data_IF_374927165594
#
_entry.id   IF_374927165594
#
_cell.length_a   1.000
_cell.length_b   1.000
_cell.length_c   1.000
_cell.angle_alpha   90.00
_cell.angle_beta   90.00
_cell.angle_gamma   90.00
#
_symmetry.space_group_name_H-M   'P 1'
#
loop_
_entity.id
_entity.type
_entity.pdbx_description
1 polymer ?
#
# COMPACT_ATOMS: atom_id res chain seq x y z
N UNK A 1 44.46 -9.81 -4.24
CA UNK A 1 45.36 -10.19 -5.96
C UNK A 1 44.82 -8.70 -7.20
N UNK A 2 45.37 -8.01 -7.68
CA UNK A 2 45.11 -6.95 -8.58
C UNK A 2 45.40 -7.59 -9.78
N UNK A 3 44.11 -7.56 -10.76
CA UNK A 3 44.41 -7.81 -12.08
C UNK A 3 44.52 -6.93 -12.73
N UNK A 4 45.50 -6.34 -13.67
CA UNK A 4 45.47 -5.47 -14.18
C UNK A 4 45.19 -5.64 -15.74
N UNK A 5 44.38 -5.41 -16.55
CA UNK A 5 43.58 -6.03 -17.84
C UNK A 5 43.45 -5.13 -18.27
N UNK A 6 44.11 -4.45 -19.41
CA UNK A 6 43.75 -3.61 -20.67
C UNK A 6 42.65 -4.20 -21.60
N UNK A 7 42.03 -3.13 -21.85
CA UNK A 7 40.64 -3.83 -23.17
C UNK A 7 41.26 -3.83 -24.51
N UNK A 8 42.48 -4.02 -24.65
CA UNK A 8 43.10 -4.73 -25.85
C UNK A 8 43.56 -6.13 -26.45
N UNK A 9 42.69 -6.96 -26.89
CA UNK A 9 42.55 -8.07 -26.66
C UNK A 9 43.93 -9.26 -27.65
N UNK A 10 44.64 -8.31 -28.00
CA UNK A 10 45.45 -8.73 -28.87
C UNK A 10 46.81 -9.55 -27.44
N UNK A 11 46.50 -9.09 -26.16
CA UNK A 11 47.83 -9.47 -25.23
C UNK A 11 47.15 -10.71 -24.45
N UNK A 12 45.75 -10.81 -23.89
CA UNK A 12 45.16 -11.05 -23.42
C UNK A 12 43.18 -11.70 -23.80
N UNK A 13 42.99 -13.04 -24.19
CA UNK A 13 41.69 -13.28 -24.31
C UNK A 13 40.57 -13.45 -23.04
N UNK A 14 41.28 -13.04 -22.23
CA UNK A 14 40.66 -13.68 -20.19
C UNK A 14 39.32 -12.93 -20.45
N UNK A 15 38.91 -11.73 -21.14
CA UNK A 15 37.53 -11.32 -20.90
C UNK A 15 36.43 -12.08 -21.80
N UNK A 16 37.29 -12.50 -23.00
CA UNK A 16 36.49 -12.93 -24.17
C UNK A 16 36.50 -14.36 -23.72
N UNK A 17 36.74 -15.10 -22.72
CA UNK A 17 36.97 -16.45 -22.32
C UNK A 17 35.68 -16.27 -21.41
N UNK A 18 34.60 -17.39 -21.25
CA UNK A 18 34.02 -17.38 -20.06
C UNK A 18 34.46 -17.23 -18.47
N UNK A 19 35.68 -17.85 -18.59
CA UNK A 19 36.78 -18.01 -17.69
C UNK A 19 36.97 -17.21 -16.62
N UNK A 20 36.51 -15.86 -17.29
CA UNK A 20 36.44 -14.69 -16.22
C UNK A 20 35.68 -14.33 -15.23
N UNK A 21 34.55 -15.25 -15.77
CA UNK A 21 32.79 -15.08 -14.91
C UNK A 21 33.25 -16.54 -14.06
N UNK A 22 33.91 -17.63 -14.41
CA UNK A 22 34.13 -18.81 -13.43
C UNK A 22 35.20 -18.21 -12.34
N UNK A 23 36.20 -17.71 -12.81
CA UNK A 23 37.08 -16.93 -11.79
C UNK A 23 36.15 -15.80 -10.70
N UNK A 24 35.39 -15.18 -11.38
CA UNK A 24 34.70 -14.42 -10.48
C UNK A 24 34.14 -15.20 -9.45
N UNK A 25 33.16 -15.95 -9.96
CA UNK A 25 32.18 -17.14 -8.91
C UNK A 25 33.47 -17.64 -8.12
N UNK A 26 34.32 -18.12 -8.77
CA UNK A 26 35.22 -19.26 -7.34
C UNK A 26 35.70 -18.09 -6.27
N UNK A 27 35.91 -17.24 -6.74
CA UNK A 27 36.86 -15.82 -5.71
C UNK A 27 35.36 -15.48 -4.85
N UNK A 28 33.99 -15.06 -5.81
CA UNK A 28 33.09 -14.97 -4.88
C UNK A 28 32.69 -15.94 -3.49
N UNK A 29 32.71 -16.88 -3.89
CA UNK A 29 32.78 -18.37 -3.43
C UNK A 29 33.88 -18.74 -2.12
N UNK A 30 34.75 -18.85 -2.23
CA UNK A 30 35.72 -18.33 -1.28
C UNK A 30 36.28 -17.18 -0.26
N UNK A 31 35.48 -15.85 -0.98
CA UNK A 31 35.34 -14.74 -0.40
C UNK A 31 34.43 -14.62 0.78
N UNK A 32 33.30 -15.87 0.73
CA UNK A 32 32.69 -16.23 1.36
C UNK A 32 32.62 -17.06 2.93
N UNK A 33 33.56 -17.34 3.24
CA UNK A 33 34.12 -18.86 3.60
C UNK A 33 34.53 -17.96 5.21
N UNK A 34 34.86 -16.57 5.33
CA UNK A 34 34.74 -16.36 6.55
C UNK A 34 33.87 -16.07 7.96
N UNK A 35 32.59 -16.97 7.98
CA UNK A 35 31.40 -17.09 8.50
C UNK A 35 31.49 -18.87 8.87
N UNK A 36 32.31 -19.81 8.82
CA UNK A 36 31.94 -20.66 9.53
C UNK A 36 32.26 -20.82 11.29
N UNK A 37 31.11 -20.38 11.39
CA UNK A 37 30.72 -20.19 13.08
C UNK A 37 31.06 -22.31 13.37
N UNK A 38 32.02 -22.45 14.15
CA UNK A 38 31.68 -23.69 14.80
C UNK A 38 31.38 -25.24 13.78
N UNK A 39 32.65 -25.62 13.87
CA UNK A 39 32.66 -26.96 13.76
C UNK A 39 32.83 -27.47 15.00
N UNK A 40 31.16 -28.09 15.52
CA UNK A 40 31.76 -29.10 16.81
C UNK A 40 30.61 -30.14 16.28
N UNK A 41 31.77 -31.22 15.58
CA UNK A 41 31.25 -32.55 15.95
C UNK A 41 30.08 -32.76 16.55
N UNK A 42 28.74 -33.17 15.77
CA UNK A 42 27.98 -34.30 15.18
C UNK A 42 27.77 -34.97 14.05
N UNK A 43 28.14 -36.28 13.35
CA UNK A 43 27.04 -37.04 12.35
C UNK A 43 26.35 -37.58 13.55
N UNK A 44 25.27 -36.55 13.56
CA UNK A 44 23.54 -37.01 13.81
C UNK A 44 23.11 -37.32 12.36
N UNK A 45 22.53 -38.21 12.09
CA UNK A 45 21.40 -38.27 11.09
C UNK A 45 20.03 -37.99 10.78
N UNK A 46 20.19 -36.54 11.62
CA UNK A 46 19.49 -35.61 11.38
C UNK A 46 19.73 -34.14 10.47
N UNK A 47 18.79 -34.12 9.52
CA UNK A 47 19.10 -33.12 8.84
C UNK A 47 19.51 -31.88 9.57
N UNK A 48 20.10 -31.04 8.93
CA UNK A 48 20.79 -29.61 9.73
C UNK A 48 19.28 -28.38 9.80
N UNK A 49 19.41 -28.49 11.64
CA UNK A 49 18.45 -27.30 11.27
C UNK A 49 18.76 -26.28 11.08
N UNK A 50 17.86 -25.25 10.20
CA UNK A 50 18.06 -24.00 9.76
C UNK A 50 17.03 -23.21 10.71
N UNK A 51 17.71 -22.33 11.17
CA UNK A 51 17.64 -20.86 12.03
C UNK A 51 16.67 -20.04 10.92
N UNK A 52 15.76 -19.22 11.60
CA UNK A 52 14.90 -18.64 10.83
C UNK A 52 15.88 -17.00 10.54
N UNK A 53 15.61 -16.75 8.78
CA UNK A 53 16.27 -15.57 8.72
C UNK A 53 15.50 -14.36 8.61
N UNK A 54 14.55 -14.49 7.96
CA UNK A 54 13.34 -13.40 7.66
C UNK A 54 12.10 -14.19 7.83
N UNK A 55 11.00 -13.99 8.22
CA UNK A 55 9.66 -13.85 8.23
C UNK A 55 8.94 -13.06 7.68
N UNK A 56 7.56 -13.20 6.79
CA UNK A 56 6.28 -12.64 6.81
C UNK A 56 5.54 -12.59 7.54
N UNK A 57 5.21 -11.17 7.17
CA UNK A 57 3.85 -10.70 8.38
C UNK A 57 2.47 -10.76 7.68
N UNK A 58 1.57 -10.56 8.53
CA UNK A 58 0.09 -10.94 7.96
C UNK A 58 -0.20 -9.80 7.01
N UNK A 59 0.45 -9.06 6.99
CA UNK A 59 0.87 -8.11 5.54
C UNK A 59 1.18 -8.61 4.23
N UNK A 60 2.01 -9.08 4.13
CA UNK A 60 3.12 -9.85 3.59
C UNK A 60 4.18 -8.86 3.08
N UNK A 61 5.15 -8.28 4.22
CA UNK A 61 6.09 -7.63 4.49
C UNK A 61 7.09 -8.23 5.05
N UNK A 62 8.38 -8.76 4.49
CA UNK A 62 9.43 -9.89 5.30
C UNK A 62 10.32 -9.16 5.92
N UNK A 63 10.03 -9.21 7.61
CA UNK A 63 10.11 -8.58 8.54
C UNK A 63 11.44 -9.72 9.36
N UNK A 64 11.96 -9.32 10.42
CA UNK A 64 12.94 -9.93 11.54
C UNK A 64 12.05 -10.99 12.47
N UNK A 65 12.08 -12.47 12.31
CA UNK A 65 11.72 -13.38 12.82
C UNK A 65 10.98 -12.73 14.21
N UNK A 66 9.86 -13.87 14.66
CA UNK A 66 9.38 -13.48 15.80
C UNK A 66 10.36 -14.20 16.83
N UNK A 67 10.13 -14.37 18.15
CA UNK A 67 10.73 -15.04 19.10
C UNK A 67 10.25 -16.21 19.26
N UNK A 68 9.39 -16.62 18.66
CA UNK A 68 8.90 -18.09 18.92
C UNK A 68 8.96 -18.69 18.04
N UNK A 69 9.48 -18.58 16.68
CA UNK A 69 9.81 -19.11 15.23
C UNK A 69 11.21 -20.29 15.58
N UNK A 70 10.75 -21.80 15.57
CA UNK A 70 11.57 -22.46 15.80
C UNK A 70 12.71 -22.98 14.56
N UNK A 71 13.16 -23.28 14.52
CA UNK A 71 14.25 -23.81 13.19
C UNK A 71 13.92 -24.92 12.33
N UNK A 72 13.79 -25.39 11.02
CA UNK A 72 13.56 -25.89 10.35
C UNK A 72 14.06 -27.14 9.53
N UNK A 73 14.02 -28.29 9.36
CA UNK A 73 14.98 -29.34 8.91
C UNK A 73 15.53 -28.45 7.30
N UNK A 74 16.05 -29.32 6.62
CA UNK A 74 16.97 -29.23 4.89
C UNK A 74 15.80 -29.21 4.06
N UNK A 75 15.34 -30.82 4.35
CA UNK A 75 14.13 -30.94 3.00
C UNK A 75 13.02 -30.96 3.83
N UNK A 76 12.93 -29.12 4.62
CA UNK A 76 11.28 -28.86 5.01
C UNK A 76 10.90 -28.30 3.69
N UNK A 77 9.41 -29.48 3.38
CA UNK A 77 8.49 -29.57 1.91
C UNK A 77 7.12 -29.44 2.95
N UNK A 78 7.28 -28.66 4.27
CA UNK A 78 5.94 -28.17 5.37
C UNK A 78 5.14 -27.41 5.13
N UNK A 79 4.27 -27.39 5.47
CA UNK A 79 3.32 -25.86 5.79
C UNK A 79 4.17 -25.06 6.78
N UNK A 80 3.81 -23.33 6.48
CA UNK A 80 4.14 -23.17 7.70
C UNK A 80 2.79 -23.03 8.79
N UNK A 81 3.18 -23.14 10.00
CA UNK A 81 2.93 -22.87 11.20
C UNK A 81 3.35 -21.71 11.73
N UNK A 82 2.27 -21.75 13.19
CA UNK A 82 2.73 -20.73 14.31
C UNK A 82 4.21 -21.00 14.88
N UNK A 83 4.40 -22.14 14.70
CA UNK A 83 5.80 -22.50 15.23
C UNK A 83 6.61 -22.11 14.07
N UNK A 84 6.61 -22.44 13.05
CA UNK A 84 7.77 -22.31 11.98
C UNK A 84 7.12 -21.31 10.58
N UNK A 85 7.08 -19.86 11.30
CA UNK A 85 6.01 -19.07 9.94
C UNK A 85 6.39 -18.56 8.80
N UNK A 86 5.44 -18.53 7.81
CA UNK A 86 6.32 -18.22 6.37
C UNK A 86 7.07 -17.43 6.43
N UNK A 87 8.55 -17.90 5.39
CA UNK A 87 9.70 -16.67 5.29
C UNK A 87 10.58 -17.69 5.03
N UNK A 88 12.12 -17.02 4.96
CA UNK A 88 13.31 -17.93 4.46
C UNK A 88 14.33 -18.38 5.74
N UNK A 89 14.53 -19.16 5.79
CA UNK A 89 15.46 -20.62 6.94
C UNK A 89 16.89 -20.70 6.60
N UNK A 90 17.70 -20.65 7.36
CA UNK A 90 19.06 -20.94 6.97
C UNK A 90 20.05 -19.86 6.70
N UNK A 91 21.39 -20.62 5.82
CA UNK A 91 22.11 -19.27 5.31
C UNK A 91 21.79 -18.40 4.74
N UNK A 92 21.59 -16.91 4.70
CA UNK A 92 21.47 -16.06 3.88
C UNK A 92 21.82 -16.01 2.14
N UNK A 93 22.89 -17.21 2.24
CA UNK A 93 23.30 -16.99 0.62
C UNK A 93 22.43 -18.68 0.20
N UNK A 94 22.02 -18.97 0.70
CA UNK A 94 21.10 -20.26 0.46
C UNK A 94 20.14 -20.77 0.81
N UNK A 95 19.11 -20.06 0.97
CA UNK A 95 17.72 -19.97 1.59
C UNK A 95 16.78 -20.72 1.74
N UNK A 96 16.10 -21.60 2.27
CA UNK A 96 14.60 -22.58 2.70
C UNK A 96 13.57 -22.09 2.62
N UNK A 97 12.93 -21.78 2.07
CA UNK A 97 11.88 -20.95 2.02
C UNK A 97 10.51 -22.19 2.28
N UNK A 98 9.97 -21.60 3.60
CA UNK A 98 8.77 -21.97 4.12
C UNK A 98 7.41 -21.32 3.62
N UNK A 99 6.60 -21.88 3.01
CA UNK A 99 5.35 -21.25 2.25
C UNK A 99 4.05 -21.32 3.31
N UNK A 100 3.48 -20.42 3.18
CA UNK A 100 2.04 -20.57 3.96
C UNK A 100 1.67 -21.35 3.04
N UNK A 101 1.37 -21.54 1.82
CA UNK A 101 0.33 -22.12 0.88
C UNK A 101 1.56 -23.14 -0.06
N UNK A 102 1.33 -24.48 -0.24
CA UNK A 102 2.03 -25.08 -0.70
C UNK A 102 1.26 -25.51 -2.08
N UNK A 103 1.77 -26.32 -2.79
CA UNK A 103 1.58 -26.91 -4.30
C UNK A 103 0.24 -27.50 -4.28
N UNK A 104 -1.12 -27.74 -4.59
CA UNK A 104 -2.24 -27.95 -4.45
C UNK A 104 -3.63 -27.27 -3.25
N UNK A 105 -2.69 -26.66 -2.90
CA UNK A 105 -3.84 -25.61 -2.00
C UNK A 105 -5.08 -25.19 -2.81
N UNK A 106 -6.45 -25.05 -2.34
CA UNK A 106 -7.00 -24.24 -3.00
C UNK A 106 -7.76 -23.07 -2.25
N UNK A 107 -8.13 -22.02 -2.79
CA UNK A 107 -8.18 -20.89 -1.77
C UNK A 107 -10.13 -21.02 -1.97
N UNK A 108 -10.31 -21.68 -0.38
CA UNK A 108 -11.82 -21.53 0.14
C UNK A 108 -12.04 -20.33 0.79
N UNK A 109 -13.09 -19.82 0.47
CA UNK A 109 -14.15 -18.83 1.22
C UNK A 109 -13.65 -19.24 2.80
N UNK A 110 -13.30 -17.80 4.20
CA UNK A 110 -13.26 -18.32 5.47
C UNK A 110 -14.83 -18.39 5.85
N UNK A 111 -15.10 -19.13 6.47
CA UNK A 111 -16.85 -19.48 7.11
C UNK A 111 -16.50 -18.78 8.42
N UNK A 112 -17.56 -17.61 8.25
CA UNK A 112 -17.73 -16.98 9.49
C UNK A 112 -18.60 -17.08 10.33
N UNK A 113 -19.45 -18.44 9.71
CA UNK A 113 -21.05 -18.36 10.42
C UNK A 113 -20.46 -18.95 12.00
N UNK A 114 -19.50 -19.00 12.55
CA UNK A 114 -19.60 -19.52 14.07
C UNK A 114 -19.15 -18.76 14.50
N UNK A 115 -18.88 -17.35 14.24
CA UNK A 115 -18.74 -15.86 14.64
C UNK A 115 -20.02 -15.33 15.28
N UNK A 116 -21.11 -15.92 14.71
CA UNK A 116 -21.99 -14.66 14.18
C UNK A 116 -22.27 -13.42 14.05
N UNK A 117 -20.62 -13.40 13.61
CA UNK A 117 -20.89 -11.91 12.62
C UNK A 117 -21.58 -11.75 11.42
N UNK A 118 -22.33 -10.43 11.00
CA UNK A 118 -23.04 -9.77 9.89
C UNK A 118 -21.31 -9.90 8.69
N UNK A 119 -21.74 -10.57 7.70
CA UNK A 119 -20.39 -10.44 6.67
C UNK A 119 -21.14 -9.36 5.88
N UNK A 120 -20.75 -8.30 6.41
CA UNK A 120 -21.10 -7.01 5.24
C UNK A 120 -19.97 -6.78 3.70
N UNK A 121 -20.34 -6.36 2.83
CA UNK A 121 -19.19 -6.34 1.62
C UNK A 121 -18.59 -5.04 2.24
N UNK A 122 -17.40 -4.73 2.20
CA UNK A 122 -16.78 -3.63 2.04
C UNK A 122 -16.99 -2.64 0.85
N UNK A 123 -18.16 -2.13 1.11
CA UNK A 123 -18.61 -0.82 0.81
C UNK A 123 -17.62 0.62 0.73
N UNK A 124 -16.90 0.38 0.11
CA UNK A 124 -16.29 1.62 0.00
C UNK A 124 -17.05 2.95 -0.47
N UNK A 125 -17.73 3.89 0.61
CA UNK A 125 -18.96 4.49 0.69
C UNK A 125 -18.30 5.67 -0.73
N UNK A 126 -19.12 6.05 -1.72
CA UNK A 126 -18.51 6.95 -3.05
C UNK A 126 -18.15 8.26 -2.16
N UNK A 127 -17.16 8.46 -2.25
CA UNK A 127 -16.65 10.10 -2.19
C UNK A 127 -17.96 11.22 -2.10
N UNK A 128 -18.31 11.67 -1.09
CA UNK A 128 -19.39 13.35 -0.89
C UNK A 128 -18.47 14.12 -1.45
N UNK A 129 -18.86 14.68 -2.89
CA UNK A 129 -18.35 15.77 -2.86
C UNK A 129 -19.16 17.32 -2.51
N UNK A 130 -18.23 17.61 -0.96
CA UNK A 130 -18.45 18.90 -0.61
C UNK A 130 -18.45 19.85 -1.00
N UNK A 131 -17.50 20.66 -1.96
CA UNK A 131 -17.35 21.34 -2.78
C UNK A 131 -18.85 22.18 -3.43
N UNK A 132 -19.88 21.57 -4.00
CA UNK A 132 -20.96 22.30 -4.33
C UNK A 132 -21.73 22.81 -3.10
N UNK A 133 -21.63 22.39 -1.70
CA UNK A 133 -22.55 22.60 -0.68
C UNK A 133 -21.66 23.72 0.16
N UNK A 134 -20.31 23.97 0.33
CA UNK A 134 -19.61 25.13 0.61
C UNK A 134 -19.68 26.36 -0.60
N UNK A 135 -19.65 26.11 -1.26
CA UNK A 135 -19.93 27.24 -2.72
C UNK A 135 -21.17 27.46 -2.66
N UNK A 136 -22.20 27.02 -2.27
CA UNK A 136 -23.92 27.47 -1.77
C UNK A 136 -23.88 27.99 -0.72
N UNK A 137 -23.19 27.81 0.36
CA UNK A 137 -22.78 28.49 1.31
C UNK A 137 -22.42 30.08 1.92
N UNK A 138 -21.30 29.99 0.73
CA UNK A 138 -20.29 31.09 0.68
C UNK A 138 -21.12 32.24 0.03
N UNK A 139 -22.00 31.61 -1.28
CA UNK A 139 -22.44 32.10 -1.81
C UNK A 139 -23.31 33.04 -1.35
N UNK A 140 -24.83 32.49 -0.35
CA UNK A 140 -25.56 32.78 0.24
C UNK A 140 -25.43 33.91 1.42
N UNK A 141 -23.73 33.61 1.99
CA UNK A 141 -23.31 34.07 2.75
C UNK A 141 -22.87 35.71 2.35
N UNK A 142 -22.51 35.84 0.92
CA UNK A 142 -22.23 36.72 0.08
C UNK A 142 -23.76 37.51 0.05
N UNK A 143 -24.59 37.19 -0.36
CA UNK A 143 -25.95 37.73 -1.06
C UNK A 143 -26.16 38.85 0.61
N UNK A 144 -26.08 37.63 1.62
CA UNK A 144 -26.45 38.03 3.21
C UNK A 144 -25.33 40.06 3.05
N UNK A 145 -24.61 39.64 3.31
CA UNK A 145 -23.81 40.79 3.30
C UNK A 145 -24.10 42.02 2.40
N UNK A 146 -24.11 41.43 1.37
CA UNK A 146 -24.45 43.02 0.04
C UNK A 146 -25.89 42.99 0.87
N UNK A 147 -26.61 42.48 1.16
CA UNK A 147 -27.70 42.96 1.57
C UNK A 147 -28.09 44.02 3.16
N UNK A 148 -26.74 43.65 3.73
CA UNK A 148 -26.41 44.38 4.76
C UNK A 148 -26.28 45.71 4.54
N UNK A 149 -24.94 45.66 3.34
CA UNK A 149 -24.81 47.12 3.27
C UNK A 149 -25.29 47.82 2.72
N UNK A 150 -26.16 47.56 1.79
CA UNK A 150 -27.66 48.02 1.55
C UNK A 150 -28.78 48.54 2.33
N UNK A 151 -28.94 48.08 3.33
CA UNK A 151 -29.66 48.32 4.56
C UNK A 151 -28.81 49.48 5.30
N UNK A 152 -27.78 49.15 5.33
CA UNK A 152 -26.89 50.32 5.98
C UNK A 152 -26.55 51.81 5.60
N UNK A 153 -26.44 51.32 4.25
CA UNK A 153 -26.50 52.41 3.18
C UNK A 153 -27.39 53.80 2.94
N UNK A 154 -28.75 53.06 3.53
CA UNK A 154 -30.20 53.50 3.18
C UNK A 154 -30.82 53.44 1.86
N UNK A 155 -30.04 52.52 0.98
CA UNK A 155 -30.58 52.30 -0.17
C UNK A 155 -31.50 51.47 -0.49
N UNK A 156 -31.94 50.80 0.64
CA UNK A 156 -33.16 49.73 0.86
C UNK A 156 -34.08 50.67 1.52
N UNK A 157 -35.64 50.92 0.72
CA UNK A 157 -37.04 51.24 1.45
C UNK A 157 -37.44 50.02 1.91
N UNK A 158 -38.30 50.19 2.79
CA UNK A 158 -38.84 49.13 3.52
C UNK A 158 -39.94 48.08 2.78
N UNK A 159 -40.11 48.65 1.48
CA UNK A 159 -41.07 47.80 0.34
C UNK A 159 -39.96 46.80 -0.04
N UNK A 160 -38.74 47.61 -0.50
CA UNK A 160 -38.19 46.84 -1.21
C UNK A 160 -37.39 45.87 -0.55
N UNK A 161 -36.74 45.90 0.91
CA UNK A 161 -36.08 45.09 1.68
C UNK A 161 -36.79 43.49 1.95
N UNK A 162 -38.68 43.94 1.82
CA UNK A 162 -39.34 42.97 1.72
C UNK A 162 -38.82 41.79 0.37
N UNK A 163 -39.82 42.62 -0.48
CA UNK A 163 -38.99 41.97 -1.79
C UNK A 163 -37.52 41.30 -2.09
N UNK A 164 -36.55 41.90 -1.56
CA UNK A 164 -35.08 41.29 -2.01
C UNK A 164 -35.39 39.71 -0.38
N UNK A 165 -35.48 40.26 0.84
CA UNK A 165 -35.73 38.81 1.72
C UNK A 165 -36.86 37.75 0.76
N UNK A 166 -38.09 38.12 0.73
CA UNK A 166 -38.32 37.01 -0.39
C UNK A 166 -38.00 36.29 -1.11
N UNK A 167 -37.34 37.06 -2.35
CA UNK A 167 -36.41 36.87 -3.18
C UNK A 167 -35.62 35.45 -2.72
N UNK A 168 -34.44 36.24 -1.64
CA UNK A 168 -33.42 35.32 -1.21
C UNK A 168 -34.29 33.66 -0.68
N UNK A 169 -35.42 33.96 0.37
CA UNK A 169 -35.82 32.55 0.28
C UNK A 169 -36.33 31.98 -0.17
N UNK A 170 -37.07 31.96 -1.73
CA UNK A 170 -37.21 31.87 -2.47
C UNK A 170 -36.03 31.10 -3.59
N UNK A 171 -35.08 31.68 -3.64
CA UNK A 171 -33.68 31.11 -4.06
C UNK A 171 -33.18 30.07 -3.31
N UNK A 172 -33.32 30.24 -1.86
CA UNK A 172 -32.82 29.22 -0.89
C UNK A 172 -33.78 27.91 -1.30
N UNK A 173 -35.20 27.96 -1.42
CA UNK A 173 -36.05 26.99 -1.45
C UNK A 173 -35.77 26.36 -2.64
N UNK A 174 -35.63 27.25 -4.04
CA UNK A 174 -35.56 26.32 -5.34
C UNK A 174 -34.31 25.98 -5.27
N UNK A 175 -33.04 26.29 -4.65
CA UNK A 175 -31.90 25.68 -4.13
C UNK A 175 -31.72 23.91 -3.71
N UNK A 176 -32.91 24.42 -2.24
CA UNK A 176 -32.93 22.96 -1.60
C UNK A 176 -34.31 21.55 -2.60
N UNK A 177 -34.61 22.08 -3.11
CA UNK A 177 -36.09 21.47 -4.33
C UNK A 177 -35.86 20.89 -5.30
N UNK A 178 -34.46 21.90 -5.71
CA UNK A 178 -34.59 21.60 -7.41
C UNK A 178 -33.90 19.98 -7.28
N UNK A 179 -33.92 19.19 -8.66
CA UNK A 179 -33.48 17.77 -8.44
C UNK A 179 -31.72 17.53 -8.08
N UNK A 180 -31.23 17.03 -7.38
CA UNK A 180 -30.10 17.02 -7.21
C UNK A 180 -29.50 16.02 -8.47
N UNK A 181 -29.63 16.38 -10.10
CA UNK A 181 -29.54 15.76 -10.83
C UNK A 181 -28.26 16.90 -11.16
N UNK A 182 -26.96 16.72 -10.32
CA UNK A 182 -25.25 16.96 -10.97
C UNK A 182 -24.91 15.60 -10.62
N UNK A 183 -25.62 14.59 -11.42
CA UNK A 183 -24.31 13.50 -11.33
C UNK A 183 -23.50 14.36 -12.64
N UNK A 184 -22.35 14.07 -12.42
CA UNK A 184 -21.36 14.22 -13.11
C UNK A 184 -21.19 12.90 -14.63
N UNK A 185 -22.19 13.24 -14.95
CA UNK A 185 -21.54 12.15 -16.17
C UNK A 185 -20.13 11.31 -16.41
N UNK A 186 -19.91 10.47 -15.22
CA UNK A 186 -18.85 9.32 -15.69
C UNK A 186 -18.18 9.53 -17.11
N UNK A 187 -16.77 10.42 -17.75
CA UNK A 187 -16.31 9.88 -18.95
C UNK A 187 -16.37 8.44 -18.64
N UNK A 188 -16.23 7.78 -19.67
CA UNK A 188 -16.17 6.46 -20.13
C UNK A 188 -14.58 6.19 -20.11
N UNK A 189 -14.51 5.25 -18.71
CA UNK A 189 -12.86 4.57 -18.33
C UNK A 189 -12.04 5.74 -18.75
N UNK A 190 -11.87 6.67 -19.18
CA UNK A 190 -10.79 7.18 -19.81
C UNK A 190 -9.39 6.91 -18.92
N UNK A 191 -7.67 6.39 -19.21
CA UNK A 191 -7.33 5.75 -18.49
C UNK A 191 -6.45 7.30 -17.21
N UNK A 192 -6.42 7.06 -16.02
CA UNK A 192 -6.53 7.45 -15.04
C UNK A 192 -5.54 9.35 -15.66
N UNK A 193 -6.32 10.37 -15.30
CA UNK A 193 -6.04 11.50 -15.58
C UNK A 193 -4.95 11.65 -14.80
N UNK A 194 -3.85 12.73 -15.46
CA UNK A 194 -2.46 13.42 -14.84
C UNK A 194 -3.19 13.66 -13.17
N UNK A 195 -4.58 14.66 -13.15
CA UNK A 195 -4.73 15.29 -11.70
C UNK A 195 -4.94 13.60 -10.92
N UNK A 196 -5.72 12.33 -10.95
CA UNK A 196 -5.50 11.50 -10.75
C UNK A 196 -4.62 10.96 -10.33
N UNK A 197 -3.24 11.02 -10.85
CA UNK A 197 -2.04 10.60 -10.36
C UNK A 197 -1.62 11.45 -9.46
N UNK A 198 -2.19 12.78 -10.06
CA UNK A 198 -1.05 13.70 -8.89
C UNK A 198 -1.74 13.90 -7.44
N UNK A 199 -2.64 13.35 -7.17
CA UNK A 199 -3.78 13.16 -6.25
C UNK A 199 -3.70 12.08 -5.37
N UNK A 200 -3.16 10.76 -6.19
CA UNK A 200 -2.70 9.48 -5.10
C UNK A 200 -1.22 9.58 -4.92
N UNK A 201 -0.42 10.25 -5.47
CA UNK A 201 0.96 10.61 -4.97
C UNK A 201 0.83 11.97 -3.75
N UNK A 202 0.07 12.27 -3.56
CA UNK A 202 0.14 13.76 -2.25
C UNK A 202 -1.00 12.74 -1.29
N UNK A 203 -0.04 11.58 -0.20
CA UNK A 203 -0.92 11.88 1.25
C UNK A 203 -2.06 13.09 1.76
N UNK A 204 -3.29 13.02 1.84
CA UNK A 204 -4.02 14.22 2.96
C UNK A 204 -4.64 13.57 3.47
N UNK A 205 -3.82 13.70 4.63
CA UNK A 205 -4.19 12.96 5.93
C UNK A 205 -5.19 14.21 6.46
N UNK A 206 -6.70 14.37 6.40
CA UNK A 206 -7.27 14.65 7.02
C UNK A 206 -8.00 13.99 8.63
N UNK A 207 -8.04 14.12 9.58
CA UNK A 207 -8.56 13.60 10.99
C UNK A 207 -9.63 14.03 11.12
N UNK A 208 -10.85 13.44 10.86
CA UNK A 208 -12.22 13.27 11.44
C UNK A 208 -12.14 12.92 12.72
N UNK A 209 -12.52 13.17 13.58
CA UNK A 209 -12.62 12.63 15.26
C UNK A 209 -14.32 12.49 14.81
N UNK A 210 -14.97 11.30 14.74
CA UNK A 210 -16.24 10.49 14.87
C UNK A 210 -16.27 10.06 16.46
N UNK A 211 -17.01 11.07 17.38
CA UNK A 211 -17.03 10.18 18.52
C UNK A 211 -18.06 9.32 18.84
#
# INVERSE_FOLDING_TARGET
MLFHVSADATWSNLPISGLFVDMLRRIAAESGAAARLDETDTRIDTPPALAPLRTLDGYGAMGAPPANAKPIGADFDGRASRDHPPGFYGAADAPVAAQALIAGDELRAMDYSTLGLRVGALQSGAPIDLRPALLAVVFLGLLVDWLVLLRIGGALRRRDARVAVGALCALVFLGAVAPRSAEAKDPPAAAASQRDRDAALTTRLAFVVSG
#
